data_IF_875737871262
#
_entry.id   IF_875737871262
#
_cell.length_a   1.000
_cell.length_b   1.000
_cell.length_c   1.000
_cell.angle_alpha   90.00
_cell.angle_beta   90.00
_cell.angle_gamma   90.00
#
_symmetry.space_group_name_H-M   'P 1'
#
loop_
_entity.id
_entity.type
_entity.pdbx_description
1 polymer ?
#
# COMPACT_ATOMS: atom_id res chain seq x y z
N UNK A 1 30.79 -57.93 12.97
CA UNK A 1 30.88 -56.68 13.38
C UNK A 1 31.29 -55.70 12.66
N UNK A 2 29.76 -54.60 12.36
CA UNK A 2 29.84 -53.32 11.51
C UNK A 2 29.22 -52.37 12.45
N UNK A 3 30.19 -51.60 12.80
CA UNK A 3 29.25 -50.27 13.40
C UNK A 3 28.61 -49.51 12.53
N UNK A 4 27.48 -49.62 13.07
CA UNK A 4 26.32 -48.59 12.57
C UNK A 4 26.05 -47.06 12.98
N UNK A 5 26.93 -45.96 12.23
CA UNK A 5 27.03 -44.81 12.48
C UNK A 5 25.90 -44.13 12.84
N UNK A 6 25.62 -43.67 14.51
CA UNK A 6 24.38 -42.79 14.84
C UNK A 6 24.31 -41.52 13.46
N UNK A 7 23.17 -41.13 13.42
CA UNK A 7 22.73 -40.00 12.55
C UNK A 7 23.17 -38.73 13.71
N UNK A 8 23.65 -37.98 12.58
CA UNK A 8 24.34 -36.67 13.31
C UNK A 8 23.21 -35.46 13.77
N UNK A 9 23.25 -35.20 15.05
CA UNK A 9 22.04 -34.04 15.35
C UNK A 9 21.47 -33.35 15.16
N UNK A 10 20.25 -32.87 14.79
CA UNK A 10 19.85 -31.98 14.47
C UNK A 10 20.67 -30.31 14.79
N UNK A 11 20.92 -30.49 16.17
CA UNK A 11 21.73 -29.28 16.61
C UNK A 11 23.20 -29.20 15.79
N UNK A 12 23.71 -30.25 15.35
CA UNK A 12 24.70 -30.37 14.48
C UNK A 12 24.58 -29.58 13.07
N UNK A 13 23.00 -30.07 12.33
CA UNK A 13 22.82 -29.21 11.11
C UNK A 13 22.54 -27.72 11.55
N UNK A 14 21.84 -27.45 12.32
CA UNK A 14 21.54 -26.15 12.78
C UNK A 14 22.80 -24.90 12.84
N UNK A 15 24.06 -25.42 13.68
CA UNK A 15 24.98 -24.98 13.85
C UNK A 15 25.68 -24.90 12.71
N UNK A 16 25.60 -25.56 11.80
CA UNK A 16 26.58 -25.96 10.06
C UNK A 16 26.01 -24.42 9.51
N UNK A 17 24.43 -24.61 9.40
CA UNK A 17 23.05 -23.78 8.82
C UNK A 17 23.74 -22.02 9.03
N UNK A 18 24.03 -22.22 10.54
CA UNK A 18 24.13 -20.61 11.12
C UNK A 18 25.46 -20.24 11.05
N UNK A 19 26.45 -21.07 10.69
CA UNK A 19 28.07 -20.74 10.69
C UNK A 19 27.93 -20.00 9.13
N UNK A 20 27.08 -21.37 7.84
CA UNK A 20 27.05 -20.94 6.49
C UNK A 20 26.56 -19.34 6.49
N UNK A 21 25.44 -19.02 6.86
CA UNK A 21 24.62 -17.87 6.31
C UNK A 21 25.32 -16.92 7.41
N UNK A 22 26.44 -16.84 8.76
CA UNK A 22 27.31 -15.68 9.03
C UNK A 22 28.05 -15.88 8.18
N UNK A 23 28.58 -16.34 7.60
CA UNK A 23 29.95 -16.77 6.97
C UNK A 23 29.68 -15.95 5.34
N UNK A 24 28.21 -15.88 4.96
CA UNK A 24 27.88 -15.45 3.85
C UNK A 24 27.39 -13.82 4.21
N UNK A 25 26.86 -13.64 5.30
CA UNK A 25 26.81 -12.31 5.65
C UNK A 25 27.74 -11.67 5.68
N UNK A 26 29.24 -12.19 6.21
CA UNK A 26 30.58 -11.38 6.54
C UNK A 26 30.89 -11.38 5.15
N UNK A 27 30.64 -12.18 4.50
CA UNK A 27 31.26 -11.83 3.33
C UNK A 27 30.81 -10.86 2.11
N UNK A 28 29.53 -10.90 2.65
CA UNK A 28 28.76 -9.60 1.65
C UNK A 28 29.02 -8.38 2.46
N UNK A 29 29.08 -8.22 3.29
CA UNK A 29 29.78 -6.93 4.13
C UNK A 29 31.20 -6.59 4.21
N UNK A 30 31.98 -7.42 3.18
CA UNK A 30 33.44 -6.96 2.77
C UNK A 30 33.30 -6.44 1.69
N UNK A 31 32.60 -6.63 1.02
CA UNK A 31 32.08 -6.23 -0.85
C UNK A 31 31.77 -4.33 -0.56
N UNK A 32 31.52 -3.67 0.51
CA UNK A 32 32.14 -2.66 0.56
C UNK A 32 32.97 -1.68 1.06
N UNK A 33 33.69 -1.52 -0.30
CA UNK A 33 34.97 -0.29 0.13
C UNK A 33 35.87 -0.66 -1.30
N UNK A 34 35.64 0.37 -2.43
CA UNK A 34 36.74 0.60 -3.06
C UNK A 34 35.94 1.79 -3.76
N UNK A 35 37.02 3.14 -3.83
CA UNK A 35 36.16 4.13 -4.03
C UNK A 35 36.74 4.47 -5.68
N UNK A 36 35.48 4.06 -6.09
CA UNK A 36 35.30 4.42 -7.59
C UNK A 36 34.91 6.31 -7.97
N UNK A 37 36.31 6.93 -7.96
CA UNK A 37 36.13 8.25 -9.12
C UNK A 37 35.36 7.58 -9.84
N UNK A 38 34.14 7.84 -10.00
CA UNK A 38 33.71 7.76 -11.85
C UNK A 38 32.29 8.84 -12.01
N UNK A 39 33.02 9.83 -12.59
CA UNK A 39 32.06 10.87 -13.44
C UNK A 39 31.05 10.41 -13.76
N UNK A 40 29.77 10.64 -12.59
CA UNK A 40 28.52 9.94 -12.09
C UNK A 40 27.23 11.06 -12.20
N UNK A 41 27.78 12.37 -12.45
CA UNK A 41 27.35 14.08 -12.74
C UNK A 41 25.96 14.37 -13.58
N UNK A 42 26.09 13.64 -15.01
CA UNK A 42 25.26 14.29 -15.53
C UNK A 42 23.54 13.50 -15.44
N UNK A 43 23.66 12.07 -15.39
CA UNK A 43 22.35 11.44 -15.58
C UNK A 43 21.95 11.35 -14.38
N UNK A 44 22.02 11.46 -13.13
CA UNK A 44 21.56 11.93 -11.96
C UNK A 44 21.34 13.41 -11.72
N UNK A 45 21.58 14.29 -11.81
CA UNK A 45 21.30 15.63 -11.96
C UNK A 45 20.16 15.78 -12.68
N UNK A 46 20.22 15.00 -14.30
CA UNK A 46 19.00 15.82 -15.24
C UNK A 46 17.91 14.62 -14.65
N UNK A 47 18.22 13.82 -14.16
CA UNK A 47 16.59 12.81 -13.19
C UNK A 47 16.16 13.69 -12.20
N UNK A 48 17.31 14.05 -11.32
CA UNK A 48 16.67 14.62 -10.16
C UNK A 48 15.79 15.94 -10.33
N UNK A 49 16.25 17.07 -11.37
CA UNK A 49 15.68 17.59 -12.09
C UNK A 49 14.35 18.04 -12.20
N UNK A 50 14.30 16.44 -13.09
CA UNK A 50 13.44 15.79 -13.71
C UNK A 50 11.66 15.90 -12.87
N UNK A 51 12.19 14.75 -11.49
CA UNK A 51 11.72 14.50 -10.67
C UNK A 51 10.92 15.49 -9.83
N UNK A 52 11.85 16.61 -9.19
CA UNK A 52 11.45 18.34 -8.89
C UNK A 52 10.11 18.55 -9.87
N UNK A 53 10.49 18.67 -11.04
CA UNK A 53 9.35 19.31 -11.61
C UNK A 53 8.15 18.48 -11.84
N UNK A 54 8.22 17.37 -11.77
CA UNK A 54 6.97 16.49 -11.35
C UNK A 54 6.53 16.97 -10.16
N UNK A 55 7.37 16.63 -8.80
CA UNK A 55 6.62 16.89 -7.89
C UNK A 55 6.51 18.10 -7.47
N UNK A 56 7.08 19.27 -8.32
CA UNK A 56 5.85 20.77 -7.89
C UNK A 56 5.56 20.80 -8.86
N UNK A 57 4.73 19.58 -9.86
CA UNK A 57 3.54 19.91 -10.15
C UNK A 57 2.19 19.64 -9.96
N UNK A 58 2.69 18.32 -9.33
CA UNK A 58 1.58 17.32 -8.34
C UNK A 58 1.14 18.23 -7.49
N UNK A 59 2.27 18.76 -6.40
CA UNK A 59 1.80 19.29 -5.04
C UNK A 59 1.25 20.47 -5.21
N UNK A 60 0.82 21.08 -6.92
CA UNK A 60 -0.38 22.09 -7.20
C UNK A 60 -1.63 21.53 -7.03
N UNK A 61 -1.76 20.09 -6.98
CA UNK A 61 -3.34 19.28 -7.41
C UNK A 61 -3.93 19.46 -5.54
N UNK A 62 -5.08 20.55 -5.57
CA UNK A 62 -5.89 20.09 -4.49
C UNK A 62 -7.39 19.85 -4.80
N UNK A 63 -7.70 19.81 -5.98
CA UNK A 63 -9.30 19.75 -6.38
C UNK A 63 -9.26 18.52 -7.35
N UNK A 64 -10.23 18.07 -8.09
CA UNK A 64 -9.97 16.90 -9.06
C UNK A 64 -9.76 18.02 -10.24
N UNK A 65 -10.06 18.94 -10.43
CA UNK A 65 -9.40 19.73 -11.75
C UNK A 65 -8.59 20.05 -11.94
N UNK A 66 -7.54 20.42 -10.73
CA UNK A 66 -6.19 20.10 -11.07
C UNK A 66 -4.98 19.22 -11.26
N UNK A 67 -5.92 18.11 -11.97
CA UNK A 67 -5.96 16.78 -11.98
C UNK A 67 -5.86 16.94 -13.52
N UNK A 68 -4.55 16.37 -14.45
CA UNK A 68 -5.08 16.10 -15.98
C UNK A 68 -5.74 14.83 -16.34
N UNK A 69 -7.08 15.12 -16.97
CA UNK A 69 -8.19 13.88 -17.13
C UNK A 69 -7.61 12.50 -17.60
N UNK A 70 -6.44 12.56 -18.63
CA UNK A 70 -6.12 11.66 -18.92
C UNK A 70 -5.60 10.21 -17.64
N UNK A 71 -5.50 10.66 -16.36
CA UNK A 71 -4.95 10.57 -15.09
C UNK A 71 -5.94 10.11 -14.14
N UNK A 72 -7.31 10.47 -14.42
CA UNK A 72 -8.43 10.63 -13.84
C UNK A 72 -8.66 8.55 -13.18
N UNK A 73 -8.44 8.01 -14.16
CA UNK A 73 -8.38 6.52 -13.78
C UNK A 73 -6.89 5.64 -12.97
N UNK A 74 -5.86 6.73 -13.00
CA UNK A 74 -4.70 5.80 -12.27
C UNK A 74 -4.33 6.05 -10.64
N UNK A 75 -5.70 6.44 -10.31
CA UNK A 75 -5.48 6.35 -8.68
C UNK A 75 -4.85 4.91 -8.03
N UNK A 76 -4.03 4.86 -7.31
CA UNK A 76 -3.66 3.71 -7.12
C UNK A 76 -3.79 3.91 -5.28
N UNK A 77 -4.47 2.73 -4.84
CA UNK A 77 -4.61 2.59 -3.10
C UNK A 77 -3.05 2.83 -3.11
N UNK A 78 -2.56 3.22 -1.57
CA UNK A 78 -1.10 2.77 -0.68
C UNK A 78 -1.61 2.25 0.51
N UNK A 79 -2.15 0.95 0.92
CA UNK A 79 -1.99 -0.22 1.64
C UNK A 79 -1.04 0.76 3.16
N UNK A 80 0.45 1.05 2.67
CA UNK A 80 1.27 1.31 3.81
C UNK A 80 0.52 2.67 4.71
N UNK A 81 -0.27 3.22 4.25
CA UNK A 81 -0.81 4.78 4.39
C UNK A 81 -2.21 4.63 4.77
N UNK A 82 -2.30 3.47 4.95
CA UNK A 82 -4.01 2.96 5.07
C UNK A 82 -4.14 3.07 7.07
N UNK A 83 -5.19 4.03 7.34
CA UNK A 83 -5.37 3.88 8.63
C UNK A 83 -6.93 3.22 9.09
N UNK A 84 -6.99 2.90 10.59
CA UNK A 84 -8.04 2.51 11.02
C UNK A 84 -8.27 1.07 9.84
N UNK A 85 -8.04 0.23 9.06
CA UNK A 85 -8.24 -0.92 8.01
C UNK A 85 -8.21 -2.03 9.30
N UNK A 86 -6.94 -2.22 10.14
CA UNK A 86 -6.72 -3.57 10.87
C UNK A 86 -7.63 -3.56 11.68
N UNK A 87 -8.17 -1.95 12.60
CA UNK A 87 -9.15 -2.27 13.50
C UNK A 87 -10.40 -2.50 13.12
N UNK A 88 -10.86 -2.31 11.93
CA UNK A 88 -12.07 -2.34 10.94
C UNK A 88 -12.47 -4.15 10.74
N UNK A 89 -11.28 -4.23 10.04
CA UNK A 89 -11.54 -5.37 10.19
C UNK A 89 -11.45 -6.73 10.74
N UNK A 90 -10.66 -6.60 12.10
CA UNK A 90 -10.55 -6.84 13.03
C UNK A 90 -12.11 -6.97 13.88
N UNK A 91 -12.66 -5.90 14.20
CA UNK A 91 -13.91 -5.75 14.95
C UNK A 91 -15.06 -5.63 14.26
N UNK A 92 -14.96 -6.05 13.17
CA UNK A 92 -16.30 -6.45 12.05
C UNK A 92 -16.22 -7.92 11.84
N UNK A 93 -14.45 -8.42 12.15
CA UNK A 93 -14.39 -10.07 11.78
C UNK A 93 -14.49 -10.37 10.28
N UNK A 94 -14.07 -9.73 9.76
CA UNK A 94 -13.73 -9.72 8.02
C UNK A 94 -12.31 -9.89 7.46
N UNK A 95 -11.40 -9.76 8.37
CA UNK A 95 -10.08 -10.24 8.08
C UNK A 95 -9.62 -11.00 7.46
N UNK A 96 -8.92 -11.84 6.19
CA UNK A 96 -9.00 -13.08 5.14
C UNK A 96 -10.28 -13.49 4.09
N UNK A 97 -11.15 -12.07 4.60
CA UNK A 97 -12.25 -12.49 3.15
C UNK A 97 -12.24 -11.09 2.20
N UNK A 98 -13.39 -11.66 1.05
CA UNK A 98 -12.95 -10.50 0.49
C UNK A 98 -13.18 -9.17 0.72
N UNK A 99 -13.51 -8.87 1.24
CA UNK A 99 -13.87 -7.45 2.21
C UNK A 99 -12.02 -7.04 2.51
N UNK A 100 -11.63 -6.97 2.79
CA UNK A 100 -10.39 -7.03 2.87
C UNK A 100 -9.36 -6.67 1.32
N UNK A 101 -9.44 -7.98 0.02
CA UNK A 101 -9.10 -7.91 -0.44
C UNK A 101 -9.72 -6.30 -1.32
N UNK A 102 -11.10 -6.17 -1.22
CA UNK A 102 -11.21 -4.61 -1.64
C UNK A 102 -10.84 -3.65 -1.15
N UNK A 103 -10.66 -3.23 0.09
CA UNK A 103 -10.25 -2.49 0.70
C UNK A 103 -8.99 -2.32 0.08
N UNK A 104 -7.98 -3.07 0.46
CA UNK A 104 -6.62 -2.91 -0.25
C UNK A 104 -6.64 -3.08 -1.75
N UNK A 105 -7.09 -3.23 -2.70
CA UNK A 105 -6.88 -3.30 -4.34
C UNK A 105 -8.16 -2.75 -4.76
N UNK A 106 -9.34 -2.36 -4.40
CA UNK A 106 -9.74 -1.12 -4.89
C UNK A 106 -9.31 -0.08 -5.83
N UNK A 107 -9.72 0.42 -7.30
CA UNK A 107 -9.49 1.35 -7.81
C UNK A 107 -10.38 2.62 -7.68
N UNK A 108 -9.61 4.20 -8.15
CA UNK A 108 -10.74 5.37 -7.94
C UNK A 108 -11.11 5.66 -9.43
N UNK A 109 -12.23 5.99 -9.56
CA UNK A 109 -12.08 6.33 -11.16
C UNK A 109 -13.10 8.21 -10.94
N UNK A 110 -12.31 8.92 -10.83
CA UNK A 110 -12.66 10.43 -11.03
C UNK A 110 -13.43 10.84 -12.34
N UNK A 111 -14.99 11.42 -12.44
CA UNK A 111 -15.46 12.43 -13.29
C UNK A 111 -15.71 13.71 -13.25
N UNK A 112 -16.23 14.35 -14.12
CA UNK A 112 -16.93 15.59 -14.10
C UNK A 112 -17.91 15.61 -12.38
N UNK A 113 -18.37 14.55 -11.93
CA UNK A 113 -19.41 14.50 -10.61
C UNK A 113 -18.82 14.09 -9.52
N UNK A 114 -17.37 14.30 -9.34
CA UNK A 114 -16.69 13.44 -8.43
C UNK A 114 -16.36 12.03 -8.52
N UNK A 115 -15.97 11.14 -6.92
CA UNK A 115 -15.15 10.50 -7.49
C UNK A 115 -15.77 9.29 -7.14
N UNK A 116 -15.62 8.08 -7.54
CA UNK A 116 -16.54 6.69 -7.75
C UNK A 116 -15.67 5.95 -7.44
N UNK A 117 -15.54 5.01 -6.48
CA UNK A 117 -15.35 3.67 -6.47
C UNK A 117 -15.50 2.96 -7.20
N UNK A 118 -14.59 2.28 -8.26
CA UNK A 118 -14.10 0.91 -8.66
C UNK A 118 -14.46 -0.02 -8.20
N UNK A 119 -14.86 -0.24 -7.33
CA UNK A 119 -14.54 -1.91 -6.06
C UNK A 119 -14.02 -3.39 -7.38
N UNK A 120 -13.50 -4.16 -6.95
CA UNK A 120 -12.94 -5.09 -8.40
C UNK A 120 -14.24 -5.93 -8.19
N UNK A 121 -15.07 -6.04 -6.84
CA UNK A 121 -16.49 -6.48 -6.47
C UNK A 121 -17.29 -5.78 -5.86
N UNK A 122 -18.13 -5.12 -6.52
CA UNK A 122 -19.14 -4.45 -6.16
C UNK A 122 -19.88 -4.80 -5.04
N UNK A 123 -20.26 -6.39 -5.93
CA UNK A 123 -21.25 -6.66 -4.83
C UNK A 123 -21.03 -7.13 -3.78
N UNK A 124 -19.64 -7.88 -3.41
CA UNK A 124 -18.85 -8.11 -1.72
C UNK A 124 -19.04 -6.52 -1.26
N UNK A 125 -18.59 -5.68 -1.81
CA UNK A 125 -18.72 -4.18 -1.11
C UNK A 125 -20.06 -3.65 -0.75
N UNK A 126 -21.09 -3.73 -1.61
CA UNK A 126 -22.52 -3.17 -1.57
C UNK A 126 -22.86 -4.32 -0.45
N UNK A 127 -22.74 -6.05 -0.19
CA UNK A 127 -23.38 -6.80 0.71
C UNK A 127 -23.02 -6.51 1.88
N UNK A 128 -21.35 -5.73 1.95
CA UNK A 128 -20.88 -5.46 3.50
C UNK A 128 -21.42 -4.47 3.87
N UNK A 129 -22.00 -3.14 2.99
CA UNK A 129 -22.44 -2.05 3.24
C UNK A 129 -24.20 -2.16 3.34
N UNK A 130 -24.25 -3.08 3.09
CA UNK A 130 -26.03 -3.20 3.52
C UNK A 130 -25.95 -4.07 4.28
N UNK A 131 -25.47 -5.84 4.44
CA UNK A 131 -25.56 -6.71 5.32
C UNK A 131 -24.92 -6.60 6.60
N UNK A 132 -24.63 -5.53 7.35
CA UNK A 132 -24.44 -5.17 8.81
C UNK A 132 -26.27 -4.68 9.25
N UNK A 133 -27.05 -5.61 8.99
CA UNK A 133 -28.58 -5.99 9.58
C UNK A 133 -29.81 -5.24 9.11
N UNK A 134 -29.63 -4.86 7.83
CA UNK A 134 -31.23 -4.30 7.13
C UNK A 134 -30.76 -2.48 8.13
N UNK A 135 -30.52 -2.48 9.15
CA UNK A 135 -30.35 -1.04 9.60
C UNK A 135 -29.44 -0.68 8.37
N UNK A 136 -29.52 0.80 7.54
CA UNK A 136 -28.98 1.16 6.66
C UNK A 136 -27.90 2.17 7.81
N UNK A 137 -26.41 1.60 7.71
CA UNK A 137 -25.11 2.30 8.30
C UNK A 137 -25.12 3.54 7.93
N UNK A 138 -25.01 4.48 9.03
CA UNK A 138 -24.77 5.63 8.45
C UNK A 138 -23.45 6.07 8.26
N UNK A 139 -23.35 6.62 6.71
CA UNK A 139 -22.25 6.78 6.42
C UNK A 139 -21.93 7.80 6.62
N UNK A 140 -20.62 8.39 6.88
CA UNK A 140 -20.23 9.75 6.75
C UNK A 140 -18.72 9.40 5.96
N UNK A 141 -18.47 10.03 4.83
CA UNK A 141 -17.42 9.77 3.82
C UNK A 141 -17.23 11.15 3.53
N UNK A 142 -15.70 11.43 3.69
CA UNK A 142 -15.15 12.98 3.17
C UNK A 142 -14.00 12.44 2.39
N UNK A 143 -13.62 13.08 1.24
CA UNK A 143 -12.50 12.91 0.27
C UNK A 143 -12.16 14.59 -0.10
N UNK A 144 -10.67 14.50 -0.05
CA UNK A 144 -10.02 15.54 -0.82
C UNK A 144 -8.75 15.71 -1.45
N UNK A 145 -8.46 15.99 -2.08
CA UNK A 145 -6.84 16.16 -2.80
C UNK A 145 -5.89 16.92 -2.23
N UNK A 146 -4.73 16.61 -1.45
CA UNK A 146 -4.00 17.50 -1.18
C UNK A 146 -2.56 17.38 -1.22
N UNK A 147 -1.67 18.07 -1.74
CA UNK A 147 0.05 17.68 -2.43
C UNK A 147 -0.61 16.61 -3.41
N UNK A 148 -1.37 16.77 -4.39
CA UNK A 148 -1.48 15.61 -4.99
C UNK A 148 -1.88 14.24 -4.85
N UNK A 149 -2.23 14.20 -4.11
CA UNK A 149 -2.43 12.94 -3.25
C UNK A 149 -4.02 12.92 -2.82
N UNK A 150 -4.78 11.70 -3.03
CA UNK A 150 -5.87 11.66 -3.12
C UNK A 150 -5.96 10.80 -1.32
N UNK A 151 -7.27 11.80 -0.31
CA UNK A 151 -7.41 11.07 0.89
C UNK A 151 -8.77 11.17 0.94
N UNK A 152 -9.23 9.44 1.17
CA UNK A 152 -10.59 9.63 1.96
C UNK A 152 -11.09 8.83 3.20
N UNK A 153 -11.62 9.62 3.71
CA UNK A 153 -11.95 9.46 4.91
C UNK A 153 -13.54 8.81 5.11
N UNK A 154 -13.70 7.76 5.39
CA UNK A 154 -15.41 7.61 6.09
C UNK A 154 -15.33 7.00 7.53
N UNK A 155 -16.39 7.09 8.13
CA UNK A 155 -16.89 6.90 9.62
C UNK A 155 -18.17 5.77 9.23
N UNK A 156 -18.26 4.84 10.16
CA UNK A 156 -19.50 4.23 9.94
C UNK A 156 -19.45 3.60 11.38
N UNK A 157 -21.01 3.57 11.91
CA UNK A 157 -21.66 3.30 13.29
C UNK A 157 -22.17 1.93 12.98
N UNK A 158 -21.13 1.01 13.60
CA UNK A 158 -20.95 -0.45 13.55
C UNK A 158 -22.36 -0.34 15.11
N UNK A 159 -23.28 -1.24 14.69
CA UNK A 159 -24.24 -1.54 16.09
C UNK A 159 -23.86 -2.14 17.37
N UNK A 160 -22.86 -2.61 17.40
CA UNK A 160 -22.04 -3.51 18.64
C UNK A 160 -21.26 -3.29 18.96
N UNK A 161 -20.40 -1.81 18.25
CA UNK A 161 -19.12 -1.52 17.86
C UNK A 161 -18.54 -0.71 18.21
N UNK A 162 -19.48 0.22 17.81
CA UNK A 162 -19.68 1.75 18.36
C UNK A 162 -18.92 2.34 16.58
N UNK A 163 -18.27 3.61 16.68
CA UNK A 163 -18.10 4.63 15.35
C UNK A 163 -16.77 3.88 14.92
N UNK A 164 -16.39 3.19 13.62
CA UNK A 164 -15.45 3.09 12.95
C UNK A 164 -14.65 3.80 12.18
N UNK A 165 -13.82 4.27 12.11
CA UNK A 165 -13.35 5.21 11.01
C UNK A 165 -11.91 4.52 10.35
N UNK A 166 -12.04 4.25 8.68
CA UNK A 166 -11.43 4.96 7.69
C UNK A 166 -10.41 5.67 7.08
N UNK A 167 -9.12 5.75 7.44
CA UNK A 167 -8.41 6.71 6.21
C UNK A 167 -7.15 6.01 5.11
N UNK A 168 -7.98 5.73 3.77
CA UNK A 168 -7.44 5.79 2.94
C UNK A 168 -6.41 6.96 1.91
N UNK A 169 -5.70 6.48 0.97
CA UNK A 169 -4.32 7.43 0.89
C UNK A 169 -4.10 6.88 -1.08
N UNK A 170 -3.85 7.19 -1.92
CA UNK A 170 -4.27 6.71 -3.13
C UNK A 170 -3.09 8.04 -3.73
N UNK A 171 -2.14 7.38 -4.62
CA UNK A 171 -1.43 8.32 -5.64
C UNK A 171 -1.52 7.75 -6.94
N UNK A 172 -0.82 8.44 -7.58
CA UNK A 172 -0.69 8.47 -9.04
C UNK A 172 0.85 7.85 -9.25
N UNK A 173 1.11 6.88 -9.83
CA UNK A 173 2.30 6.09 -10.00
C UNK A 173 3.02 7.01 -11.11
N UNK A 174 4.27 7.26 -10.84
CA UNK A 174 5.36 7.78 -11.61
C UNK A 174 5.18 7.43 -12.94
N UNK A 175 5.55 6.35 -13.25
CA UNK A 175 5.49 5.80 -14.91
C UNK A 175 3.98 6.50 -15.81
N UNK A 176 3.15 7.15 -15.15
CA UNK A 176 1.71 7.87 -15.46
C UNK A 176 1.93 9.32 -15.79
N UNK A 177 2.91 10.12 -14.93
CA UNK A 177 3.46 11.27 -14.63
C UNK A 177 4.42 11.98 -15.83
N UNK A 178 5.28 11.31 -16.79
CA UNK A 178 6.30 10.93 -17.69
C UNK A 178 5.03 11.27 -18.91
#
# INVERSE_FOLDING_TARGET
MSHQQSPSSFKDLLVLFIAIVLAVAIGLLAQKTEPIETTTAPATASQMVFEDEIAAKISRWNCVQDVPKHLWDKWTPDPTRFQGVNEFLFKTGTNGTELEEILYFHRLKMDRRGVSWIPYNSHAFNQFMVGAGGKRVKFQGSSRIENGEFHYHFQFEHAKKGMLGLQLVYFIPHEYLI
#
